data_IF_106053578705
#
_entry.id   IF_106053578705
#
_cell.length_a   1.000
_cell.length_b   1.000
_cell.length_c   1.000
_cell.angle_alpha   90.00
_cell.angle_beta   90.00
_cell.angle_gamma   90.00
#
_symmetry.space_group_name_H-M   'P 1'
#
loop_
_entity.id
_entity.type
_entity.pdbx_description
1 polymer ?
#
# COMPACT_ATOMS: atom_id res chain seq x y z
N UNK A 1 19.27 -12.27 -18.06
CA UNK A 1 18.45 -11.24 -17.32
C UNK A 1 19.54 -10.16 -17.24
N UNK A 2 18.90 -8.89 -16.76
CA UNK A 2 19.58 -8.11 -16.15
C UNK A 2 19.37 -8.44 -14.20
N UNK A 3 20.31 -8.12 -13.36
CA UNK A 3 20.32 -8.07 -12.53
C UNK A 3 19.35 -6.75 -11.74
N UNK A 4 17.88 -6.91 -11.10
CA UNK A 4 17.77 -5.54 -11.06
C UNK A 4 17.48 -5.50 -9.11
N UNK A 5 18.04 -4.06 -8.71
CA UNK A 5 18.29 -3.85 -7.62
C UNK A 5 17.36 -2.42 -6.79
N UNK A 6 16.98 -2.53 -5.68
CA UNK A 6 16.34 -1.82 -4.83
C UNK A 6 17.52 -0.83 -4.16
N UNK A 7 18.00 0.42 -4.73
CA UNK A 7 18.64 1.09 -4.37
C UNK A 7 18.75 2.03 -2.81
N UNK A 8 17.21 2.04 -2.63
CA UNK A 8 17.11 3.49 -1.89
C UNK A 8 15.13 2.84 -1.26
N UNK A 9 14.50 3.70 0.08
CA UNK A 9 13.39 2.75 -0.05
C UNK A 9 13.28 4.17 1.32
N UNK A 10 11.50 4.74 1.49
CA UNK A 10 11.45 5.39 2.10
C UNK A 10 9.79 5.36 2.11
N UNK A 11 9.35 6.11 2.85
CA UNK A 11 7.59 6.52 3.02
C UNK A 11 7.33 7.28 3.64
N UNK A 12 5.90 8.22 3.64
CA UNK A 12 5.74 9.32 5.05
C UNK A 12 5.31 8.59 6.31
N UNK A 13 4.88 9.03 7.28
CA UNK A 13 4.16 8.57 8.38
C UNK A 13 2.70 8.66 7.39
N UNK A 14 1.62 7.39 8.03
CA UNK A 14 0.60 7.27 7.86
C UNK A 14 -0.20 8.14 8.54
N UNK A 15 -0.84 9.14 8.06
CA UNK A 15 -2.18 10.27 8.46
C UNK A 15 -3.69 8.79 8.02
N UNK A 16 -4.19 9.21 9.92
CA UNK A 16 -5.70 9.03 9.68
C UNK A 16 -6.15 9.73 9.18
N UNK A 17 -7.76 9.10 9.14
CA UNK A 17 -8.95 9.82 8.41
C UNK A 17 -9.28 11.13 9.27
N UNK A 18 -9.34 12.59 8.90
CA UNK A 18 -9.49 14.26 9.44
C UNK A 18 -8.35 14.09 10.22
N UNK A 19 -7.02 13.56 10.03
CA UNK A 19 -5.55 13.49 10.73
C UNK A 19 -5.26 14.82 10.54
N UNK A 20 -3.85 14.70 10.61
CA UNK A 20 -2.83 15.40 10.27
C UNK A 20 -2.53 15.95 8.63
N UNK A 21 -2.49 14.73 7.92
CA UNK A 21 -2.51 14.74 6.38
C UNK A 21 -3.65 15.45 5.61
N UNK A 22 -5.30 15.43 6.10
CA UNK A 22 -6.02 15.41 5.48
C UNK A 22 -6.02 16.41 4.49
N UNK A 23 -5.37 17.69 4.28
CA UNK A 23 -5.42 18.62 3.51
C UNK A 23 -4.23 18.89 2.67
N UNK A 24 -3.03 17.65 2.86
CA UNK A 24 -1.97 17.61 1.50
C UNK A 24 -2.45 16.72 0.87
N UNK A 25 -2.26 17.39 -0.26
CA UNK A 25 -2.85 17.00 -1.53
C UNK A 25 -1.81 15.53 -2.05
N UNK A 26 -1.85 14.23 -2.80
CA UNK A 26 -1.47 13.42 -2.74
C UNK A 26 -0.02 13.32 -3.49
N UNK A 27 -0.20 14.01 -4.80
CA UNK A 27 0.95 14.62 -5.41
C UNK A 27 2.10 15.43 -4.58
N UNK A 28 1.55 16.35 -3.65
CA UNK A 28 2.89 16.51 -2.85
C UNK A 28 2.97 15.59 -1.87
N UNK A 29 2.48 14.44 -0.82
CA UNK A 29 3.14 13.27 -0.03
C UNK A 29 4.02 12.59 -1.16
N UNK A 30 3.68 12.48 -2.68
CA UNK A 30 4.09 11.85 -3.89
C UNK A 30 5.18 12.74 -4.11
N UNK A 31 5.48 13.70 -4.39
CA UNK A 31 6.45 14.65 -4.57
C UNK A 31 7.54 14.51 -3.40
N UNK A 32 7.30 14.22 -1.80
CA UNK A 32 8.34 14.13 -0.92
C UNK A 32 9.10 12.62 -0.74
N UNK A 33 8.36 11.72 -0.88
CA UNK A 33 8.97 10.83 -1.17
C UNK A 33 9.64 10.31 -2.35
N UNK A 34 9.37 10.74 -3.40
CA UNK A 34 9.76 10.68 -4.70
C UNK A 34 11.70 11.48 -4.52
N UNK A 35 11.54 12.65 -4.10
CA UNK A 35 12.61 13.24 -3.24
C UNK A 35 13.65 12.71 -2.65
N UNK A 36 13.03 12.45 -1.67
CA UNK A 36 13.52 11.54 -0.65
C UNK A 36 14.49 10.48 -0.92
N UNK A 37 13.74 9.44 -1.87
CA UNK A 37 14.18 8.66 -2.38
C UNK A 37 15.08 8.33 -3.35
N UNK A 38 15.35 9.53 -4.13
CA UNK A 38 16.42 9.65 -5.03
C UNK A 38 17.33 10.21 -4.02
N UNK A 39 17.27 10.96 -2.93
CA UNK A 39 18.48 11.44 -2.11
C UNK A 39 19.10 10.71 -1.29
N UNK A 40 18.38 9.49 -0.98
CA UNK A 40 19.03 8.12 -0.10
C UNK A 40 19.57 7.03 -0.96
N UNK A 41 19.03 7.59 -2.30
CA UNK A 41 19.75 6.22 -3.39
C UNK A 41 21.48 7.43 -3.59
N UNK A 42 21.36 8.09 -3.49
CA UNK A 42 23.19 9.27 -3.43
C UNK A 42 22.69 9.42 -5.45
N UNK A 43 21.60 9.65 -5.87
CA UNK A 43 21.71 10.11 -7.17
C UNK A 43 21.23 11.57 -7.77
N UNK A 44 21.09 11.78 -8.82
CA UNK A 44 20.62 13.21 -9.25
C UNK A 44 19.55 12.81 -10.03
N UNK A 45 18.59 14.14 -9.89
CA UNK A 45 17.19 13.81 -10.55
C UNK A 45 17.60 13.93 -12.02
N UNK A 46 18.42 14.23 -12.99
CA UNK A 46 18.65 14.06 -14.62
C UNK A 46 19.13 12.44 -14.31
N UNK A 47 19.54 12.08 -13.19
CA UNK A 47 19.67 10.44 -13.55
C UNK A 47 18.14 9.29 -13.86
N UNK A 48 17.18 9.67 -13.38
CA UNK A 48 15.99 9.59 -13.09
C UNK A 48 15.58 8.96 -14.81
N UNK A 49 15.47 7.86 -15.21
CA UNK A 49 14.66 7.72 -16.80
C UNK A 49 12.99 7.50 -16.71
N UNK A 50 12.58 6.39 -15.37
CA UNK A 50 10.83 7.07 -15.43
C UNK A 50 10.93 6.98 -14.21
N UNK A 51 9.42 7.68 -13.98
CA UNK A 51 8.27 7.44 -12.62
C UNK A 51 7.44 6.65 -12.81
N UNK A 52 6.92 5.40 -11.93
CA UNK A 52 5.81 5.15 -11.86
C UNK A 52 5.31 5.43 -10.17
N UNK A 53 3.98 5.71 -10.31
CA UNK A 53 2.83 6.41 -8.60
C UNK A 53 1.97 5.73 -9.07
N UNK A 54 1.30 4.71 -8.15
CA UNK A 54 -0.17 4.04 -7.97
C UNK A 54 -0.86 5.52 -7.24
N UNK A 55 -2.04 5.46 -7.38
CA UNK A 55 -3.10 6.29 -6.79
C UNK A 55 -4.36 6.25 -7.47
N UNK A 56 -4.94 5.34 -6.61
CA UNK A 56 -6.75 4.88 -6.87
C UNK A 56 -7.55 6.18 -7.23
N UNK A 57 -7.82 7.04 -6.00
CA UNK A 57 -8.38 8.25 -6.28
C UNK A 57 -8.04 9.35 -6.89
N UNK A 58 -8.30 9.38 -8.27
CA UNK A 58 -7.46 10.26 -8.97
C UNK A 58 -9.02 11.40 -9.48
N UNK A 59 -9.93 11.22 -8.75
CA UNK A 59 -11.15 12.51 -9.10
C UNK A 59 -10.49 13.67 -8.45
N UNK A 60 -11.05 14.91 -9.26
CA UNK A 60 -10.42 16.31 -8.91
C UNK A 60 -8.70 16.64 -8.66
N UNK A 61 -8.13 15.86 -8.91
CA UNK A 61 -6.68 15.93 -8.15
C UNK A 61 -6.07 16.80 -9.74
N UNK A 62 -6.32 16.81 -10.88
CA UNK A 62 -6.27 17.13 -12.23
C UNK A 62 -5.43 15.98 -12.72
N UNK A 63 -4.80 16.53 -13.77
CA UNK A 63 -4.10 15.72 -14.50
C UNK A 63 -2.39 14.83 -14.62
N UNK A 64 -2.91 13.18 -14.43
CA UNK A 64 -1.21 12.33 -14.33
C UNK A 64 -0.82 13.00 -12.86
N UNK A 65 -1.73 12.07 -11.67
CA UNK A 65 -0.62 12.90 -10.11
C UNK A 65 0.58 11.82 -10.10
N UNK A 66 1.74 10.98 -10.28
CA UNK A 66 2.45 11.00 -10.59
C UNK A 66 3.21 11.89 -11.18
N UNK A 67 3.26 12.50 -12.52
CA UNK A 67 3.96 13.76 -13.45
C UNK A 67 3.49 14.85 -12.02
N UNK A 68 2.43 14.85 -11.35
CA UNK A 68 2.53 16.53 -10.96
C UNK A 68 3.38 16.04 -9.79
N UNK A 69 3.56 15.10 -8.99
CA UNK A 69 4.67 14.40 -8.01
C UNK A 69 6.32 14.70 -8.60
N UNK A 70 6.11 14.05 -9.52
CA UNK A 70 7.94 14.09 -10.03
C UNK A 70 8.08 15.67 -10.38
N UNK A 71 7.48 16.07 -10.93
CA UNK A 71 7.61 17.88 -11.51
C UNK A 71 8.34 18.60 -10.18
N UNK A 72 6.95 18.63 -8.92
CA UNK A 72 7.16 19.24 -7.63
C UNK A 72 8.34 17.97 -6.88
N UNK A 73 8.77 17.29 -6.85
CA UNK A 73 9.91 16.50 -6.66
C UNK A 73 10.96 17.11 -7.57
N UNK A 74 11.10 18.16 -8.42
CA UNK A 74 12.39 18.60 -8.48
C UNK A 74 12.88 18.06 -10.29
N UNK A 75 12.20 16.62 -10.61
CA UNK A 75 12.92 15.98 -11.50
C UNK A 75 12.57 16.93 -12.82
N UNK A 76 13.19 16.87 -13.66
CA UNK A 76 13.20 17.49 -15.06
C UNK A 76 11.87 16.87 -15.96
N UNK A 77 11.96 17.84 -16.95
CA UNK A 77 10.39 17.42 -18.12
C UNK A 77 11.04 16.80 -18.44
N UNK A 78 11.92 16.49 -18.89
CA UNK A 78 12.50 15.30 -19.90
C UNK A 78 11.79 14.19 -19.17
N UNK A 79 11.97 13.26 -17.86
CA UNK A 79 11.30 12.55 -17.17
C UNK A 79 9.64 12.10 -17.29
N UNK A 80 9.53 11.28 -17.87
CA UNK A 80 8.53 10.96 -17.97
C UNK A 80 7.30 9.88 -16.66
N UNK A 81 6.46 10.36 -16.45
CA UNK A 81 5.75 9.83 -15.27
C UNK A 81 4.19 8.90 -15.71
N UNK A 82 4.09 8.16 -15.07
CA UNK A 82 3.00 7.38 -15.23
C UNK A 82 2.20 7.16 -13.89
N UNK A 83 0.86 7.50 -13.69
CA UNK A 83 0.06 7.08 -12.24
C UNK A 83 -0.85 5.86 -13.13
N UNK A 84 -0.18 4.99 -11.90
CA UNK A 84 -1.30 2.95 -12.28
C UNK A 84 -1.95 3.25 -10.71
N UNK A 85 -2.92 2.66 -11.83
CA UNK A 85 -4.40 2.56 -10.72
C UNK A 85 -4.63 0.91 -10.83
N UNK A 86 -4.34 0.02 -10.08
CA UNK A 86 -4.59 -1.21 -9.96
C UNK A 86 -4.77 -1.48 -8.41
N UNK A 87 -6.14 -0.66 -8.00
CA UNK A 87 -6.43 -0.41 -6.91
C UNK A 87 -5.10 -0.61 -5.45
N UNK A 88 -5.28 -1.15 -4.71
CA UNK A 88 -4.47 -1.48 -3.71
C UNK A 88 -3.05 -1.69 -3.80
N UNK A 89 -2.96 -2.75 -4.90
CA UNK A 89 -1.68 -3.29 -5.24
C UNK A 89 -0.94 -2.19 -5.77
N UNK A 90 -1.52 -1.21 -6.69
CA UNK A 90 -1.05 0.26 -6.90
C UNK A 90 0.60 0.18 -7.12
N UNK A 91 0.80 0.69 -5.93
CA UNK A 91 2.03 0.99 -5.05
C UNK A 91 3.29 -0.41 -5.82
N UNK A 92 2.77 -1.48 -4.96
CA UNK A 92 3.91 -2.61 -5.27
C UNK A 92 4.04 -2.49 -6.67
N UNK A 93 2.78 -2.85 -7.68
CA UNK A 93 2.98 -3.29 -8.99
C UNK A 93 3.55 -2.39 -9.79
N UNK A 94 3.68 -0.73 -9.30
CA UNK A 94 4.38 -0.10 -9.75
C UNK A 94 6.25 -0.19 -9.53
N UNK A 95 6.60 -1.29 -8.45
CA UNK A 95 8.01 -1.80 -8.44
C UNK A 95 8.25 -2.63 -9.55
N UNK A 96 6.87 -3.68 -9.77
CA UNK A 96 7.21 -5.01 -10.58
C UNK A 96 7.63 -4.58 -11.86
N UNK A 97 6.83 -3.31 -12.41
CA UNK A 97 6.61 -2.84 -13.73
C UNK A 97 7.86 -1.84 -14.19
N UNK A 98 8.52 -0.87 -12.85
CA UNK A 98 9.49 -0.54 -12.97
C UNK A 98 10.65 -1.93 -13.39
N UNK A 99 10.92 -3.08 -12.52
CA UNK A 99 12.26 -3.59 -12.67
C UNK A 99 11.56 -4.47 -13.86
N UNK A 100 10.31 -4.71 -14.31
CA UNK A 100 10.04 -5.62 -16.24
C UNK A 100 10.85 -4.09 -17.02
N UNK A 101 10.89 -2.67 -16.87
CA UNK A 101 11.15 -1.93 -17.68
C UNK A 101 12.27 -2.09 -17.54
N UNK A 102 13.36 -2.40 -16.74
CA UNK A 102 14.85 -2.09 -16.80
C UNK A 102 15.12 -3.58 -17.44
N UNK A 103 14.91 -4.72 -16.88
CA UNK A 103 14.83 -5.93 -17.79
C UNK A 103 14.79 -5.71 -19.18
N UNK A 104 13.80 -4.96 -19.79
CA UNK A 104 13.59 -4.61 -20.95
C UNK A 104 14.63 -4.22 -22.04
N UNK A 105 15.30 -3.08 -21.06
CA UNK A 105 16.08 -2.37 -21.13
C UNK A 105 15.55 -1.14 -21.86
N UNK A 106 14.52 -0.66 -21.43
CA UNK A 106 13.89 0.66 -21.67
C UNK A 106 14.73 2.01 -20.68
N UNK A 107 15.21 1.59 -19.35
CA UNK A 107 15.78 2.37 -18.65
C UNK A 107 16.56 1.80 -17.77
N UNK A 108 17.28 2.30 -16.98
CA UNK A 108 18.03 1.92 -15.95
C UNK A 108 17.96 2.55 -15.13
N UNK A 109 17.30 3.39 -14.65
CA UNK A 109 16.87 4.23 -13.14
C UNK A 109 15.37 4.27 -13.52
N UNK A 110 14.80 3.82 -12.16
CA UNK A 110 12.75 4.16 -12.16
C UNK A 110 12.70 4.69 -10.82
N UNK A 111 11.70 5.89 -10.45
CA UNK A 111 11.40 5.57 -9.37
C UNK A 111 10.16 5.10 -9.28
N UNK A 112 9.74 4.12 -8.40
CA UNK A 112 8.39 3.49 -8.42
C UNK A 112 7.66 3.71 -6.57
N UNK A 113 6.98 3.58 -6.75
CA UNK A 113 5.77 3.89 -5.62
C UNK A 113 4.38 4.22 -5.54
N UNK A 114 4.01 4.84 -5.12
CA UNK A 114 2.44 5.06 -4.51
C UNK A 114 2.07 6.13 -3.36
N UNK A 115 1.09 6.80 -3.83
CA UNK A 115 0.65 8.10 -2.90
C UNK A 115 -0.90 7.61 -3.12
N UNK A 116 -1.32 8.16 -1.86
CA UNK A 116 -2.72 8.48 -1.97
C UNK A 116 -3.28 9.73 -0.74
N UNK A 117 -4.10 10.51 -0.83
CA UNK A 117 -5.30 11.24 0.18
C UNK A 117 -6.24 10.71 0.38
N UNK A 118 -7.10 10.01 1.11
CA UNK A 118 -8.36 9.40 0.89
C UNK A 118 -9.43 10.25 1.52
N UNK A 119 -8.57 11.55 2.24
CA UNK A 119 -9.61 12.51 2.86
C UNK A 119 -9.88 13.25 2.01
N UNK A 120 -9.00 14.12 1.01
CA UNK A 120 -9.61 15.02 -0.25
C UNK A 120 -10.26 13.89 -1.49
N UNK A 121 -10.57 13.17 -1.43
CA UNK A 121 -12.09 12.35 -2.25
C UNK A 121 -12.78 13.27 -2.49
N UNK A 122 -13.38 13.72 -3.58
CA UNK A 122 -14.20 14.57 -4.09
C UNK A 122 -15.55 13.76 -3.65
N UNK A 123 -16.72 14.61 -3.59
CA UNK A 123 -18.13 14.07 -3.89
C UNK A 123 -18.73 14.08 -5.95
N UNK A 124 -18.78 13.47 -6.45
CA UNK A 124 -19.16 13.15 -8.04
C UNK A 124 -20.61 13.46 -8.16
N UNK A 125 -21.01 14.84 -8.90
CA UNK A 125 -22.37 14.63 -9.35
C UNK A 125 -22.42 13.41 -10.80
N UNK A 126 -22.80 12.76 -10.68
CA UNK A 126 -22.53 11.93 -11.88
C UNK A 126 -23.09 12.17 -13.25
N UNK A 127 -24.59 12.89 -12.95
CA UNK A 127 -25.27 13.66 -14.49
C UNK A 127 -25.19 15.15 -14.31
N UNK A 128 -24.53 15.47 -13.80
CA UNK A 128 -24.05 17.24 -13.33
C UNK A 128 -23.96 17.82 -15.00
N UNK A 129 -23.48 16.80 -16.17
CA UNK A 129 -22.78 17.77 -17.07
C UNK A 129 -23.91 17.91 -17.85
N UNK A 130 -25.14 17.30 -17.69
CA UNK A 130 -26.09 17.13 -18.76
C UNK A 130 -27.37 17.97 -17.81
N UNK A 131 -26.94 18.27 -16.99
CA UNK A 131 -28.36 19.13 -15.69
C UNK A 131 -28.93 18.07 -14.92
N UNK A 132 -29.61 18.09 -13.72
CA UNK A 132 -30.59 17.47 -13.08
C UNK A 132 -32.08 17.37 -13.55
N UNK A 133 -32.15 19.03 -13.64
CA UNK A 133 -33.65 19.27 -14.19
C UNK A 133 -34.34 19.49 -13.03
N UNK A 134 -35.39 18.07 -13.41
CA UNK A 134 -35.93 17.92 -12.49
C UNK A 134 -35.70 16.37 -11.18
N UNK A 135 -34.50 16.20 -11.25
CA UNK A 135 -33.78 15.51 -10.47
C UNK A 135 -33.62 13.83 -11.69
N UNK A 136 -32.35 13.20 -11.22
CA UNK A 136 -32.74 11.65 -11.72
C UNK A 136 -32.48 10.48 -10.73
N UNK A 137 -33.23 9.25 -10.38
CA UNK A 137 -34.86 9.23 -10.73
C UNK A 137 -35.44 10.09 -10.31
N UNK A 138 -36.36 10.62 -10.96
CA UNK A 138 -37.10 12.45 -10.78
C UNK A 138 -37.29 12.57 -9.32
N UNK A 139 -37.18 13.56 -9.04
CA UNK A 139 -37.70 14.41 -7.59
C UNK A 139 -36.17 13.50 -6.62
N UNK A 140 -35.21 13.32 -6.85
CA UNK A 140 -33.93 12.48 -6.44
C UNK A 140 -32.56 13.31 -7.28
N UNK A 141 -31.59 13.70 -6.50
CA UNK A 141 -30.18 14.24 -6.67
C UNK A 141 -29.61 13.30 -6.33
N UNK A 142 -28.13 12.62 -6.79
CA UNK A 142 -27.55 11.10 -6.08
C UNK A 142 -25.51 12.59 -6.02
N UNK A 143 -25.27 12.61 -4.95
CA UNK A 143 -23.90 12.88 -4.70
C UNK A 143 -23.30 11.80 -4.16
N UNK A 144 -22.41 10.92 -4.96
CA UNK A 144 -21.21 9.58 -5.25
C UNK A 144 -20.19 10.18 -4.20
N UNK A 145 -19.82 9.38 -3.29
CA UNK A 145 -18.78 9.41 -2.28
C UNK A 145 -17.06 8.53 -3.45
N UNK A 146 -16.57 9.49 -3.95
CA UNK A 146 -15.62 8.50 -4.91
C UNK A 146 -14.53 7.68 -3.89
N UNK A 147 -14.38 8.07 -2.68
CA UNK A 147 -13.40 7.46 -2.18
C UNK A 147 -14.02 5.71 -1.70
N UNK A 148 -15.37 5.90 -1.40
CA UNK A 148 -16.50 5.08 -1.38
C UNK A 148 -16.28 3.83 -2.90
N UNK A 149 -16.94 4.71 -3.87
CA UNK A 149 -17.32 3.94 -5.14
C UNK A 149 -15.98 3.78 -6.06
N UNK A 150 -14.84 4.34 -6.19
CA UNK A 150 -13.98 4.04 -6.29
C UNK A 150 -12.81 2.96 -5.97
N UNK A 151 -13.34 2.71 -4.51
CA UNK A 151 -11.65 2.65 -3.63
C UNK A 151 -12.68 1.24 -3.31
N UNK A 152 -13.63 1.32 -2.23
CA UNK A 152 -13.95 0.63 -1.22
C UNK A 152 -15.31 -0.17 -1.46
N UNK A 153 -15.96 0.10 -3.15
CA UNK A 153 -16.85 -0.56 -3.28
C UNK A 153 -16.69 -1.65 -4.47
N UNK A 154 -17.72 -2.80 -4.52
CA UNK A 154 -17.11 -4.21 -5.24
C UNK A 154 -17.63 -3.58 -6.48
N UNK A 155 -17.36 -3.87 -7.44
CA UNK A 155 -17.91 -3.38 -8.82
C UNK A 155 -18.75 -4.10 -9.59
N UNK A 156 -18.80 -5.42 -9.24
CA UNK A 156 -18.93 -7.00 -9.89
C UNK A 156 -19.98 -7.24 -9.21
N UNK A 157 -20.39 -7.09 -8.05
CA UNK A 157 -21.49 -7.40 -6.92
C UNK A 157 -22.14 -6.62 -6.57
N UNK A 158 -21.79 -5.12 -6.75
CA UNK A 158 -22.61 -4.18 -5.79
C UNK A 158 -22.71 -4.02 -4.34
N UNK A 159 -21.37 -4.30 -3.67
CA UNK A 159 -21.92 -3.91 -2.15
C UNK A 159 -20.29 -3.49 -2.07
N UNK A 160 -19.88 -3.37 -0.40
CA UNK A 160 -18.47 -2.90 -0.01
C UNK A 160 -17.81 -3.71 0.24
N UNK A 161 -16.47 -3.76 0.43
CA UNK A 161 -15.36 -4.51 0.10
C UNK A 161 -15.15 -5.27 1.67
N UNK A 162 -15.72 -4.95 3.09
CA UNK A 162 -16.28 -5.44 4.36
C UNK A 162 -17.40 -6.84 3.57
N UNK A 163 -17.91 -6.61 2.71
CA UNK A 163 -18.56 -8.18 2.49
C UNK A 163 -18.01 -8.93 1.90
N UNK A 164 -16.64 -8.76 1.22
CA UNK A 164 -15.86 -9.49 0.41
C UNK A 164 -15.13 -10.18 2.14
N UNK A 165 -14.73 -9.49 3.05
CA UNK A 165 -14.40 -9.94 3.72
C UNK A 165 -15.05 -11.21 4.69
N UNK A 166 -16.46 -10.49 4.89
CA UNK A 166 -17.36 -11.35 5.60
C UNK A 166 -17.05 -13.22 4.66
N UNK A 167 -17.91 -12.80 3.40
CA UNK A 167 -17.70 -13.72 2.61
C UNK A 167 -16.64 -15.07 2.64
N UNK A 168 -14.97 -14.36 2.81
CA UNK A 168 -13.77 -14.86 3.37
C UNK A 168 -13.94 -15.84 4.73
N UNK A 169 -14.47 -15.24 5.90
CA UNK A 169 -14.55 -15.39 6.79
C UNK A 169 -15.62 -16.27 6.97
N UNK A 170 -16.75 -16.68 6.16
CA UNK A 170 -17.73 -17.65 6.04
C UNK A 170 -17.40 -18.99 5.54
N UNK A 171 -16.33 -18.34 4.15
CA UNK A 171 -16.05 -19.78 3.94
C UNK A 171 -14.20 -21.00 4.45
N UNK A 172 -13.65 -19.61 5.30
CA UNK A 172 -12.62 -20.18 5.99
C UNK A 172 -13.10 -20.75 7.26
N UNK A 173 -14.36 -20.38 7.41
CA UNK A 173 -14.66 -20.96 9.08
C UNK A 173 -14.18 -20.22 9.99
N UNK A 174 -14.00 -19.01 9.72
CA UNK A 174 -13.44 -18.07 10.58
C UNK A 174 -14.57 -16.99 11.95
N UNK A 175 -14.21 -17.18 13.33
CA UNK A 175 -14.86 -16.72 14.41
C UNK A 175 -14.39 -15.30 14.71
N UNK A 176 -15.21 -14.38 15.20
CA UNK A 176 -14.94 -13.51 15.50
C UNK A 176 -13.98 -13.15 16.07
N UNK A 177 -13.85 -14.16 17.34
CA UNK A 177 -12.54 -14.48 18.01
C UNK A 177 -11.26 -13.77 17.15
N UNK A 178 -11.10 -15.08 16.31
CA UNK A 178 -9.82 -15.07 15.53
C UNK A 178 -9.58 -13.78 14.97
N UNK A 179 -10.62 -12.92 14.30
CA UNK A 179 -10.21 -11.48 13.83
C UNK A 179 -10.49 -10.88 14.99
N UNK A 180 -10.67 -10.69 15.70
CA UNK A 180 -10.13 -9.67 17.01
C UNK A 180 -8.77 -9.70 17.75
N UNK A 181 -8.25 -11.14 17.84
CA UNK A 181 -7.21 -11.47 18.39
C UNK A 181 -6.17 -10.90 17.21
N UNK A 182 -6.04 -11.33 16.29
CA UNK A 182 -5.67 -10.80 15.01
C UNK A 182 -5.26 -9.71 15.08
N UNK A 183 -6.24 -8.87 15.20
CA UNK A 183 -6.14 -7.34 15.09
C UNK A 183 -5.55 -6.91 16.47
N UNK A 184 -5.51 -7.25 17.51
CA UNK A 184 -5.28 -7.27 18.76
C UNK A 184 -3.53 -7.15 18.53
N UNK A 185 -3.35 -8.25 18.13
CA UNK A 185 -1.54 -8.61 17.78
C UNK A 185 -1.12 -7.39 16.79
N UNK A 186 -1.82 -7.25 15.37
CA UNK A 186 -1.45 -5.97 14.67
C UNK A 186 -1.34 -4.79 15.84
N UNK A 187 -1.97 -4.45 16.12
CA UNK A 187 -2.01 -3.06 17.00
C UNK A 187 -0.86 -3.14 18.50
N UNK A 188 -0.70 -4.35 18.91
CA UNK A 188 0.28 -4.26 20.07
C UNK A 188 1.53 -4.59 19.02
N UNK A 189 1.74 -5.32 18.35
CA UNK A 189 2.85 -5.25 17.09
C UNK A 189 3.35 -3.53 16.91
N UNK A 190 2.34 -3.00 16.24
CA UNK A 190 3.03 -1.66 15.82
C UNK A 190 3.23 -0.50 16.63
N UNK A 191 2.34 -1.16 17.79
CA UNK A 191 2.46 0.02 19.28
C UNK A 191 4.09 -0.05 19.73
N UNK A 192 4.45 -1.73 20.14
CA UNK A 192 6.06 -1.93 20.24
C UNK A 192 6.99 -0.94 19.36
N UNK A 193 6.78 -1.50 18.22
CA UNK A 193 8.15 -0.82 17.02
C UNK A 193 7.46 0.35 16.86
N UNK A 194 6.88 1.40 17.40
CA UNK A 194 6.55 2.96 17.29
C UNK A 194 7.40 3.24 18.51
N UNK A 195 7.29 2.52 19.55
CA UNK A 195 7.48 2.89 21.06
C UNK A 195 9.48 2.28 20.82
N UNK A 196 9.81 1.48 20.41
CA UNK A 196 11.16 1.61 19.99
C UNK A 196 11.74 1.60 18.68
N UNK A 197 11.00 2.62 18.16
CA UNK A 197 11.84 3.54 16.98
C UNK A 197 11.89 2.88 15.77
N UNK A 198 11.21 1.63 15.22
CA UNK A 198 11.60 0.23 14.68
C UNK A 198 11.45 1.53 13.11
N UNK A 199 10.38 2.36 13.19
CA UNK A 199 9.88 3.00 11.81
C UNK A 199 11.06 4.34 11.28
N UNK A 200 11.95 4.78 12.74
CA UNK A 200 12.53 5.74 12.33
C UNK A 200 13.54 6.35 11.17
N UNK A 201 13.79 5.04 10.58
CA UNK A 201 14.78 4.97 9.60
C UNK A 201 14.15 5.01 8.08
N UNK A 202 12.76 4.44 7.95
CA UNK A 202 11.90 4.44 6.93
C UNK A 202 11.15 5.58 6.70
N UNK A 203 10.82 6.01 7.46
CA UNK A 203 9.81 7.53 7.57
C UNK A 203 10.61 8.86 7.48
N UNK A 204 10.09 9.52 6.10
CA UNK A 204 10.56 11.02 5.38
C UNK A 204 9.39 11.93 6.26
N UNK A 205 9.60 12.91 7.34
CA UNK A 205 8.91 13.72 7.77
C UNK A 205 8.45 14.65 6.98
N UNK A 206 6.98 14.85 7.27
CA UNK A 206 5.88 15.88 6.03
C UNK A 206 5.85 17.09 6.96
N UNK A 207 6.17 18.08 6.23
CA UNK A 207 6.14 19.52 7.03
C UNK A 207 4.74 20.04 7.06
N UNK A 208 4.25 20.39 7.45
CA UNK A 208 2.78 21.02 7.40
C UNK A 208 2.95 22.55 7.78
N UNK A 209 2.67 23.34 6.49
CA UNK A 209 2.70 25.33 7.34
C UNK A 209 1.80 25.22 7.95
N UNK A 210 2.31 25.73 9.02
CA UNK A 210 0.98 26.69 9.84
C UNK A 210 1.20 28.10 10.58
N UNK A 211 0.31 28.73 10.51
CA UNK A 211 0.65 30.43 10.76
C UNK A 211 1.48 30.33 12.45
N UNK A 212 0.60 28.98 13.74
CA UNK A 212 1.34 29.25 14.57
C UNK A 212 3.05 28.38 14.92
N UNK A 213 3.33 28.09 13.65
CA UNK A 213 4.79 27.27 13.41
C UNK A 213 4.13 25.78 13.00
N UNK A 214 5.58 25.39 11.86
CA UNK A 214 5.22 24.34 11.34
C UNK A 214 5.36 22.91 12.18
N UNK A 215 3.90 21.88 11.53
CA UNK A 215 3.88 20.42 11.85
C UNK A 215 4.49 19.54 11.65
N UNK A 216 5.58 19.10 12.01
CA UNK A 216 6.50 17.85 11.35
C UNK A 216 5.58 16.64 12.08
N UNK A 217 5.12 16.34 10.86
CA UNK A 217 4.48 14.58 11.21
C UNK A 217 5.98 13.77 10.21
N UNK A 218 6.06 12.85 11.79
CA UNK A 218 6.90 11.82 11.22
C UNK A 218 7.04 10.86 12.14
N UNK A 219 5.53 10.39 12.96
CA UNK A 219 4.98 9.46 13.22
C UNK A 219 3.37 9.17 12.68
N UNK A 220 3.15 7.49 12.66
CA UNK A 220 2.12 7.19 12.52
C UNK A 220 1.34 7.25 13.06
N UNK A 221 -0.24 7.91 12.45
CA UNK A 221 -1.42 8.66 13.75
C UNK A 221 -2.77 6.75 13.98
N UNK A 222 -2.33 6.13 13.28
CA UNK A 222 -3.30 4.86 13.02
C UNK A 222 -3.22 4.17 14.75
N UNK A 223 -2.38 3.55 15.01
CA UNK A 223 -1.58 2.47 16.04
C UNK A 223 -2.96 3.46 17.49
N UNK A 224 -3.71 2.55 17.69
CA UNK A 224 -4.61 2.52 18.95
C UNK A 224 -4.91 1.28 19.51
N UNK A 225 -3.66 0.78 20.65
CA UNK A 225 -3.83 -0.67 21.16
C UNK A 225 -5.18 -0.50 22.63
N UNK A 226 -6.19 -1.15 21.74
CA UNK A 226 -7.75 -1.59 22.50
C UNK A 226 -7.18 -2.99 23.47
N UNK A 227 -7.88 -3.23 24.61
CA UNK A 227 -7.93 -4.13 25.14
C UNK A 227 -9.13 -4.91 23.83
N UNK A 228 -9.01 -6.45 24.62
CA UNK A 228 -9.65 -7.70 23.51
C UNK A 228 -11.58 -7.52 24.05
N UNK A 229 -11.08 -7.13 25.30
CA UNK A 229 -12.90 -6.85 25.44
C UNK A 229 -13.75 -5.78 24.89
N UNK A 230 -12.83 -4.27 24.57
CA UNK A 230 -13.28 -3.26 24.03
C UNK A 230 -13.62 -3.73 22.38
N UNK A 231 -12.28 -4.08 21.99
CA UNK A 231 -12.88 -5.07 20.47
C UNK A 231 -14.17 -6.25 20.25
N UNK A 232 -13.99 -7.26 21.07
CA UNK A 232 -15.77 -7.68 21.21
C UNK A 232 -17.06 -7.09 21.81
N UNK A 233 -17.02 -5.66 22.48
CA UNK A 233 -17.76 -5.02 22.09
C UNK A 233 -18.51 -4.00 20.38
N UNK A 234 -17.54 -4.36 19.62
CA UNK A 234 -17.88 -3.49 18.72
C UNK A 234 -18.70 -4.15 17.86
N UNK A 235 -19.88 -3.47 17.17
CA UNK A 235 -20.61 -3.68 16.21
C UNK A 235 -20.29 -4.29 14.87
N UNK A 236 -20.69 -5.28 14.12
CA UNK A 236 -20.86 -5.55 12.99
C UNK A 236 -20.84 -4.32 11.99
N UNK A 237 -19.73 -3.83 11.24
CA UNK A 237 -20.09 -2.83 9.89
C UNK A 237 -20.36 -2.80 8.61
N UNK A 238 -20.36 -4.13 8.37
CA UNK A 238 -20.60 -4.01 7.05
C UNK A 238 -22.07 -5.51 6.69
N UNK A 239 -22.36 -6.38 7.41
CA UNK A 239 -23.16 -7.33 7.58
C UNK A 239 -24.52 -7.29 8.50
N UNK A 240 -25.15 -7.00 8.48
CA UNK A 240 -26.54 -7.69 10.22
C UNK A 240 -25.87 -9.01 10.54
N UNK A 241 -25.29 -9.06 11.36
CA UNK A 241 -25.01 -10.41 12.27
C UNK A 241 -23.89 -10.87 11.66
N UNK A 242 -22.80 -9.75 11.33
CA UNK A 242 -21.29 -10.14 10.66
C UNK A 242 -20.66 -10.25 11.73
N UNK A 243 -19.51 -10.38 11.47
CA UNK A 243 -18.09 -10.71 12.49
C UNK A 243 -16.63 -9.61 12.14
N UNK A 244 -17.24 -8.99 10.97
CA UNK A 244 -16.53 -7.94 10.20
C UNK A 244 -16.56 -6.40 11.39
N UNK A 245 -15.84 -5.96 11.80
CA UNK A 245 -15.78 -4.65 12.33
C UNK A 245 -14.97 -3.22 12.25
N UNK A 246 -14.83 -2.53 12.65
CA UNK A 246 -13.99 -1.23 12.65
C UNK A 246 -12.41 -1.54 13.29
N UNK A 247 -12.65 -2.58 14.43
CA UNK A 247 -11.60 -2.70 14.76
C UNK A 247 -10.96 -4.06 14.65
N UNK A 248 -11.52 -4.61 13.40
CA UNK A 248 -10.57 -5.86 12.78
C UNK A 248 -10.56 -5.96 11.40
N UNK A 249 -10.53 -4.25 10.94
CA UNK A 249 -10.60 -3.78 9.47
C UNK A 249 -9.26 -2.97 9.31
N UNK A 250 -8.82 -2.62 8.39
CA UNK A 250 -7.89 -1.43 8.15
C UNK A 250 -8.86 0.11 8.10
N UNK A 251 -8.33 0.87 8.87
CA UNK A 251 -9.20 2.26 8.58
C UNK A 251 -8.46 2.78 6.72
N UNK A 252 -9.40 4.39 6.93
CA UNK A 252 -9.25 5.56 5.72
C UNK A 252 -7.92 6.17 6.06
N UNK A 253 -6.88 6.05 5.18
CA UNK A 253 -5.66 6.98 5.49
C UNK A 253 -4.88 7.50 4.57
N UNK A 254 -4.17 8.10 4.62
CA UNK A 254 -3.10 9.24 3.83
C UNK A 254 -1.94 8.62 4.10
N UNK A 255 -1.00 8.73 2.62
CA UNK A 255 0.41 8.76 2.71
C UNK A 255 0.65 8.14 1.42
N UNK A 256 2.09 8.21 1.60
CA UNK A 256 3.27 7.90 0.41
C UNK A 256 4.32 6.96 0.46
N UNK A 257 4.60 6.27 -0.58
CA UNK A 257 6.17 5.53 -0.33
C UNK A 257 6.34 5.31 -1.73
N UNK A 258 7.69 5.49 -1.49
CA UNK A 258 8.54 5.11 -2.79
C UNK A 258 10.33 4.86 -2.64
N UNK A 259 10.42 3.74 -3.84
CA UNK A 259 11.69 3.02 -3.98
C UNK A 259 12.52 3.40 -5.27
N UNK A 260 14.23 3.65 -5.09
CA UNK A 260 14.28 3.48 -6.26
C UNK A 260 14.86 2.12 -7.18
N UNK A 261 14.40 1.84 -8.14
CA UNK A 261 14.90 0.14 -8.94
C UNK A 261 15.41 0.86 -9.65
N UNK A 262 16.96 0.42 -9.98
CA UNK A 262 18.00 0.10 -11.11
C UNK A 262 18.12 -1.09 -11.26
N UNK A 263 19.01 -1.27 -12.91
CA UNK A 263 19.99 -2.54 -13.08
C UNK A 263 21.06 -2.01 -11.94
N UNK A 264 21.43 -3.69 -11.46
CA UNK A 264 23.09 -3.63 -10.83
C UNK A 264 24.22 -3.48 -11.21
N UNK A 265 23.92 -3.31 -12.76
CA UNK A 265 25.32 -2.46 -13.45
C UNK A 265 25.30 -1.22 -13.06
N UNK A 266 24.42 -0.61 -13.49
CA UNK A 266 23.82 1.07 -12.97
C UNK A 266 24.36 1.43 -11.79
N UNK A 267 24.04 0.79 -10.59
CA UNK A 267 24.02 0.87 -9.16
C UNK A 267 25.73 0.57 -9.29
N UNK A 268 26.73 0.05 -9.48
CA UNK A 268 27.77 -0.70 -9.76
C UNK A 268 28.34 0.32 -9.96
N UNK A 269 28.16 1.60 -11.43
CA UNK A 269 29.06 2.64 -12.15
C UNK A 269 28.57 3.54 -11.30
N UNK A 270 27.74 3.42 -10.29
CA UNK A 270 27.14 5.06 -9.63
C UNK A 270 27.67 4.83 -8.58
N UNK A 271 28.58 3.50 -7.88
CA UNK A 271 28.98 3.26 -6.29
C UNK A 271 28.23 3.18 -5.92
N UNK A 272 26.82 2.70 -5.62
CA UNK A 272 25.81 2.26 -4.75
C UNK A 272 25.83 1.30 -4.35
N UNK A 273 25.63 0.91 -3.50
CA UNK A 273 25.24 -0.11 -2.50
C UNK A 273 23.70 -0.27 -2.39
N UNK A 274 23.30 -1.67 -3.07
CA UNK A 274 21.66 -1.42 -2.83
C UNK A 274 21.08 -2.21 -1.85
N UNK A 275 20.24 -1.74 -1.25
CA UNK A 275 19.33 -2.65 -0.06
C UNK A 275 18.84 -3.92 -0.34
N UNK A 276 18.70 -3.96 -1.75
CA UNK A 276 17.99 -5.58 -1.84
C UNK A 276 18.07 -5.72 -3.39
N UNK A 277 18.12 -7.21 -3.71
CA UNK A 277 17.77 -7.34 -5.41
C UNK A 277 16.30 -7.17 -4.85
N UNK A 278 15.65 -7.29 -6.44
CA UNK A 278 14.56 -7.82 -6.54
C UNK A 278 14.37 -9.18 -7.35
N UNK A 279 13.97 -10.41 -6.81
CA UNK A 279 13.79 -11.28 -7.13
C UNK A 279 12.92 -11.64 -8.34
N UNK A 280 11.38 -11.44 -7.70
CA UNK A 280 10.53 -11.59 -9.00
C UNK A 280 9.14 -10.76 -8.39
N UNK A 281 8.38 -10.72 -9.27
CA UNK A 281 6.80 -9.54 -8.92
C UNK A 281 5.79 -10.89 -9.59
N UNK A 282 4.70 -10.56 -9.56
CA UNK A 282 2.93 -11.45 -9.98
C UNK A 282 2.16 -10.87 -9.76
N UNK A 283 1.49 -10.80 -10.22
CA UNK A 283 -0.01 -10.25 -10.14
C UNK A 283 -0.82 -11.48 -10.22
N UNK A 284 -1.60 -11.84 -9.48
CA UNK A 284 -2.62 -13.08 -9.63
C UNK A 284 -4.49 -12.53 -9.20
N UNK A 285 -4.86 -13.48 -9.79
CA UNK A 285 -6.42 -13.26 -10.21
C UNK A 285 -7.43 -14.55 -9.31
N UNK A 286 -8.58 -13.85 -8.56
CA UNK A 286 -9.54 -14.95 -8.01
C UNK A 286 -10.98 -13.72 -8.01
N UNK A 287 -11.93 -14.63 -7.75
CA UNK A 287 -13.09 -14.67 -7.75
C UNK A 287 -13.19 -13.37 -6.89
N UNK A 288 -13.85 -12.42 -7.54
CA UNK A 288 -13.98 -10.72 -6.96
C UNK A 288 -14.66 -11.07 -5.40
N UNK A 289 -15.65 -11.91 -5.20
CA UNK A 289 -16.71 -12.08 -4.03
C UNK A 289 -16.12 -12.30 -2.99
N UNK A 290 -14.39 -12.69 -3.28
CA UNK A 290 -13.78 -13.29 -2.47
C UNK A 290 -11.75 -12.83 -2.24
N UNK A 291 -12.10 -11.56 -2.77
CA UNK A 291 -10.95 -10.50 -3.56
C UNK A 291 -9.99 -10.93 -2.84
N UNK A 292 -10.07 -11.01 -0.84
CA UNK A 292 -9.24 -10.78 -0.12
C UNK A 292 -8.11 -11.95 -0.40
N UNK A 293 -8.43 -13.12 -0.74
CA UNK A 293 -7.45 -14.31 -0.98
C UNK A 293 -6.63 -14.03 -2.37
N UNK A 294 -6.70 -13.06 -3.13
CA UNK A 294 -5.98 -12.56 -4.17
C UNK A 294 -4.23 -12.93 -4.18
N UNK A 295 -3.33 -12.45 -2.78
CA UNK A 295 -2.26 -12.78 -2.27
C UNK A 295 -1.80 -14.22 -2.76
N UNK A 296 -2.43 -15.25 -2.16
CA UNK A 296 -2.76 -16.58 -2.67
C UNK A 296 -2.29 -16.91 -3.93
N UNK A 297 -3.03 -16.14 -5.05
CA UNK A 297 -2.97 -16.45 -6.30
C UNK A 297 -1.67 -15.73 -6.96
N UNK A 298 -1.34 -14.48 -6.60
CA UNK A 298 -0.12 -14.23 -6.52
C UNK A 298 1.05 -14.50 -6.20
N UNK A 299 1.09 -15.18 -5.06
CA UNK A 299 2.31 -15.53 -4.28
C UNK A 299 2.71 -16.97 -5.11
N UNK A 300 1.81 -18.09 -5.03
CA UNK A 300 1.62 -19.47 -6.07
C UNK A 300 2.62 -19.21 -6.80
N UNK A 301 2.29 -17.83 -7.86
CA UNK A 301 2.42 -17.50 -9.29
C UNK A 301 4.07 -17.30 -9.38
N UNK A 302 4.09 -16.07 -8.39
CA UNK A 302 6.16 -15.51 -7.85
C UNK A 302 6.78 -16.79 -7.68
N UNK A 303 6.35 -17.94 -6.80
CA UNK A 303 7.13 -18.69 -6.09
C UNK A 303 7.25 -19.79 -7.61
N UNK A 304 6.48 -20.15 -8.28
CA UNK A 304 6.59 -20.90 -9.46
C UNK A 304 7.63 -20.12 -10.32
N UNK A 305 7.53 -18.84 -10.81
CA UNK A 305 8.64 -17.95 -11.33
C UNK A 305 10.18 -17.83 -11.02
N UNK A 306 10.00 -18.05 -9.90
CA UNK A 306 11.59 -17.58 -9.32
C UNK A 306 12.41 -19.09 -8.64
N UNK A 307 11.29 -20.25 -8.63
CA UNK A 307 11.55 -21.55 -8.00
C UNK A 307 11.87 -21.35 -6.25
N UNK A 308 10.80 -20.70 -5.63
CA UNK A 308 11.18 -20.55 -4.32
C UNK A 308 9.48 -20.91 -3.85
N UNK A 309 10.15 -21.23 -2.29
CA UNK A 309 8.40 -21.40 -1.84
C UNK A 309 8.38 -20.22 -0.37
N UNK A 310 7.54 -20.54 -0.19
CA UNK A 310 7.18 -19.64 1.23
C UNK A 310 7.93 -19.95 2.46
N UNK A 311 8.57 -21.34 2.59
CA UNK A 311 9.05 -21.86 3.33
C UNK A 311 11.13 -21.10 3.47
N UNK A 312 11.26 -20.58 2.56
CA UNK A 312 12.43 -20.31 1.85
C UNK A 312 12.28 -18.23 2.71
N UNK A 313 11.39 -17.89 2.85
CA UNK A 313 10.71 -16.87 3.35
C UNK A 313 11.22 -16.80 5.19
N UNK A 314 12.38 -15.10 4.97
CA UNK A 314 12.54 -14.81 6.24
C UNK A 314 11.60 -14.39 6.85
N UNK A 315 11.01 -13.16 6.02
CA UNK A 315 10.00 -12.11 6.90
C UNK A 315 9.41 -11.65 5.66
N UNK A 316 7.85 -11.83 6.03
CA UNK A 316 6.71 -11.55 4.86
C UNK A 316 6.16 -10.28 5.36
N UNK A 317 5.54 -9.33 4.91
CA UNK A 317 4.71 -8.10 5.10
C UNK A 317 3.57 -8.58 4.04
N UNK A 318 2.53 -8.73 4.50
CA UNK A 318 1.15 -9.43 4.21
C UNK A 318 0.02 -7.94 4.19
N UNK A 319 -0.55 -7.17 3.72
CA UNK A 319 -1.29 -6.42 4.17
C UNK A 319 -2.29 -6.86 4.67
N UNK A 320 -3.00 -5.93 5.61
CA UNK A 320 -3.81 -6.63 6.65
C UNK A 320 -4.83 -5.66 5.96
N UNK A 321 -5.73 -5.38 4.61
CA UNK A 321 -7.10 -4.67 4.76
C UNK A 321 -8.04 -4.97 5.70
N UNK A 322 -8.29 -6.84 6.15
CA UNK A 322 -8.79 -7.03 7.31
C UNK A 322 -8.54 -8.47 7.88
N UNK A 323 -8.84 -8.67 9.03
CA UNK A 323 -8.06 -9.29 9.49
C UNK A 323 -8.44 -11.34 8.41
N UNK A 324 -10.29 -11.00 8.61
CA UNK A 324 -10.49 -12.25 8.21
C UNK A 324 -9.62 -12.89 6.52
N UNK A 325 -9.57 -11.38 5.71
CA UNK A 325 -8.29 -11.62 4.31
C UNK A 325 -7.05 -12.24 5.21
N UNK A 326 -6.28 -11.36 6.35
CA UNK A 326 -5.27 -11.92 6.53
C UNK A 326 -4.78 -13.77 6.81
N UNK A 327 -5.87 -13.82 7.81
CA UNK A 327 -5.96 -15.09 8.47
C UNK A 327 -6.36 -16.18 7.23
N UNK A 328 -7.05 -16.18 6.51
CA UNK A 328 -7.40 -17.09 4.98
C UNK A 328 -6.45 -17.17 3.96
N UNK A 329 -5.15 -15.53 3.63
CA UNK A 329 -4.07 -15.82 3.58
C UNK A 329 -3.12 -17.08 4.01
N UNK A 330 -2.76 -16.65 5.13
CA UNK A 330 -2.18 -17.22 6.23
C UNK A 330 -2.31 -18.90 6.12
N UNK A 331 -3.23 -19.43 5.94
CA UNK A 331 -4.09 -20.46 6.08
C UNK A 331 -3.57 -20.95 4.72
N UNK A 332 -3.58 -20.51 3.38
CA UNK A 332 -3.66 -20.85 2.61
C UNK A 332 -2.12 -21.31 1.52
N UNK A 333 -1.37 -20.58 2.43
CA UNK A 333 -0.03 -20.16 1.80
C UNK A 333 1.29 -21.31 3.38
N UNK A 334 0.15 -21.12 4.37
CA UNK A 334 1.04 -21.96 5.32
C UNK A 334 2.01 -20.92 6.03
N UNK A 335 1.66 -19.44 6.17
CA UNK A 335 2.28 -18.74 6.59
C UNK A 335 3.09 -19.34 8.40
N UNK A 336 4.03 -18.96 8.71
CA UNK A 336 4.66 -18.68 10.00
C UNK A 336 4.40 -17.49 10.19
N UNK A 337 3.31 -17.66 11.25
CA UNK A 337 2.91 -15.94 11.56
C UNK A 337 3.88 -15.28 12.87
N UNK A 338 5.04 -16.04 13.19
CA UNK A 338 6.47 -15.10 13.37
C UNK A 338 7.22 -14.25 12.99
N UNK A 339 6.48 -14.30 11.52
CA UNK A 339 7.26 -14.42 10.32
C UNK A 339 6.91 -12.88 9.59
N UNK A 340 5.37 -12.66 9.50
CA UNK A 340 4.45 -11.67 9.45
C UNK A 340 4.29 -10.73 9.84
N UNK A 341 4.44 -9.35 9.51
CA UNK A 341 3.82 -8.36 9.76
C UNK A 341 4.50 -7.78 11.35
N UNK A 342 5.88 -8.27 11.19
CA UNK A 342 6.60 -8.40 12.55
C UNK A 342 6.65 -7.19 13.66
N UNK A 343 6.31 -6.27 12.78
CA UNK A 343 5.78 -4.78 13.30
C UNK A 343 4.53 -4.42 13.63
N UNK A 344 3.71 -5.45 13.07
CA UNK A 344 2.15 -4.82 12.81
C UNK A 344 2.01 -4.57 11.53
N UNK A 345 0.73 -4.79 11.23
CA UNK A 345 0.38 -4.12 9.67
C UNK A 345 -0.75 -3.08 9.75
N UNK A 346 -2.14 -2.94 8.33
CA UNK A 346 -2.86 -2.46 8.04
C UNK A 346 -3.71 -1.91 9.41
N UNK A 347 -4.37 -2.78 9.87
CA UNK A 347 -5.32 -2.38 11.04
C UNK A 347 -4.56 -1.65 12.17
N UNK A 348 -3.04 -1.46 12.18
CA UNK A 348 -2.83 -0.88 12.78
C UNK A 348 -2.13 0.44 12.47
N UNK A 349 -1.63 0.35 11.54
CA UNK A 349 -0.62 1.30 10.81
C UNK A 349 -1.67 2.33 9.63
N UNK A 350 -3.13 1.58 9.47
CA UNK A 350 -3.36 2.37 8.43
C UNK A 350 -3.18 1.49 6.63
N UNK A 351 -4.34 2.04 6.28
CA UNK A 351 -4.01 1.18 4.38
C UNK A 351 -4.51 2.62 3.57
N UNK A 352 -3.51 3.73 3.05
CA UNK A 352 -3.45 4.56 2.08
C UNK A 352 -3.43 3.97 0.93
N UNK A 353 -4.66 3.31 -0.12
CA UNK A 353 -4.68 2.26 -0.59
C UNK A 353 -4.00 2.53 -2.02
N UNK A 354 -3.19 3.34 -2.62
CA UNK A 354 -2.37 3.68 -3.75
C UNK A 354 -1.05 3.87 -3.62
N UNK A 355 -0.93 3.64 -2.15
CA UNK A 355 0.50 3.84 -1.57
C UNK A 355 0.88 2.60 -0.69
N UNK A 356 -0.10 1.73 -0.50
CA UNK A 356 -0.15 0.58 0.42
C UNK A 356 1.21 -0.54 0.00
N UNK A 357 1.11 -0.96 -1.15
CA UNK A 357 1.57 -1.87 -1.84
C UNK A 357 2.99 -1.70 -2.19
N UNK A 358 3.45 -0.38 -1.79
CA UNK A 358 4.70 0.33 -1.68
C UNK A 358 5.36 0.43 -0.59
N UNK A 359 4.65 0.93 0.63
CA UNK A 359 4.21 0.80 2.11
C UNK A 359 4.66 -0.61 3.01
N UNK A 360 4.08 -1.44 2.03
CA UNK A 360 4.67 -3.28 3.05
C UNK A 360 6.04 -3.19 2.68
N UNK A 361 6.54 -3.16 1.15
CA UNK A 361 7.48 -3.40 0.64
C UNK A 361 8.47 -2.12 1.59
N UNK A 362 8.71 -1.24 1.31
CA UNK A 362 9.73 -0.30 2.33
C UNK A 362 9.51 -1.03 4.16
N UNK A 363 8.46 -0.88 4.51
CA UNK A 363 8.55 -1.60 6.16
C UNK A 363 9.15 -3.50 5.76
N UNK A 364 9.05 -3.75 5.12
CA UNK A 364 10.06 -4.77 4.91
C UNK A 364 11.50 -4.94 4.77
N UNK A 365 11.79 -4.11 3.46
CA UNK A 365 13.01 -4.31 3.78
C UNK A 365 13.91 -3.66 4.84
N UNK A 366 13.04 -2.67 5.54
CA UNK A 366 13.80 -1.87 6.82
C UNK A 366 13.61 -3.22 7.79
N UNK A 367 12.69 -4.12 8.30
CA UNK A 367 12.45 -4.95 9.04
C UNK A 367 13.56 -6.45 8.29
N UNK A 368 13.93 -6.33 7.44
CA UNK A 368 15.04 -7.55 6.80
C UNK A 368 16.11 -6.71 7.43
N UNK A 369 16.92 -5.79 6.76
CA UNK A 369 18.24 -5.02 7.22
C UNK A 369 18.22 -5.06 8.82
N UNK A 370 17.23 -4.88 9.64
CA UNK A 370 16.96 -4.56 11.22
C UNK A 370 17.50 -6.21 11.94
N UNK A 371 16.83 -6.86 11.83
CA UNK A 371 16.56 -8.56 11.35
C UNK A 371 18.41 -9.24 11.10
N UNK A 372 18.86 -8.93 10.04
CA UNK A 372 19.68 -9.51 9.49
C UNK A 372 18.95 -10.94 8.51
N UNK A 373 17.90 -10.44 7.96
CA UNK A 373 17.16 -11.66 7.36
C UNK A 373 17.33 -11.48 5.32
N UNK A 374 17.25 -12.49 5.23
CA UNK A 374 17.98 -12.32 3.48
C UNK A 374 16.76 -12.21 2.69
N UNK A 375 15.75 -12.89 2.97
CA UNK A 375 14.59 -13.50 2.16
C UNK A 375 13.28 -12.46 2.78
N UNK A 376 12.55 -11.83 1.77
CA UNK A 376 11.38 -11.34 1.98
C UNK A 376 10.40 -11.16 1.23
N UNK A 377 9.11 -11.30 1.01
CA UNK A 377 7.81 -11.30 0.54
C UNK A 377 7.41 -10.43 0.63
N UNK A 378 6.94 -9.04 0.06
CA UNK A 378 5.67 -8.57 -0.02
C UNK A 378 4.10 -8.83 -0.80
N UNK A 379 3.48 -8.84 -0.21
CA UNK A 379 1.92 -9.15 -0.70
C UNK A 379 0.51 -8.38 0.15
N UNK A 380 -0.11 -8.10 -1.19
CA UNK A 380 -1.48 -7.61 -0.44
C UNK A 380 -2.65 -7.94 -1.44
N UNK A 381 -3.64 -8.19 -0.94
CA UNK A 381 -4.88 -8.05 -1.73
C UNK A 381 -5.64 -7.11 -2.72
N UNK A 382 -6.34 -6.87 -3.53
CA UNK A 382 -6.62 -5.74 -4.72
C UNK A 382 -8.01 -6.02 -4.93
N UNK A 383 -8.70 -4.93 -4.47
CA UNK A 383 -10.43 -5.22 -5.12
C UNK A 383 -10.88 -5.39 -6.47
N UNK A 384 -11.47 -6.12 -6.53
CA UNK A 384 -11.78 -7.01 -7.83
C UNK A 384 -11.12 -8.17 -8.39
N UNK A 385 -10.86 -8.94 -7.32
CA UNK A 385 -10.27 -10.19 -7.46
C UNK A 385 -9.08 -10.54 -7.48
N UNK A 386 -8.08 -9.88 -6.99
CA UNK A 386 -7.02 -9.97 -7.71
C UNK A 386 -5.86 -9.64 -5.97
N UNK A 387 -4.51 -10.41 -6.36
CA UNK A 387 -3.64 -9.78 -5.27
C UNK A 387 -2.08 -9.38 -6.43
N UNK A 388 -1.16 -8.85 -5.92
CA UNK A 388 0.16 -8.21 -5.89
C UNK A 388 1.05 -8.79 -5.06
N UNK A 389 2.40 -9.46 -5.20
CA UNK A 389 3.30 -10.01 -4.75
C UNK A 389 4.80 -9.73 -5.08
N UNK A 390 5.45 -9.77 -4.84
CA UNK A 390 7.06 -9.28 -4.81
C UNK A 390 7.95 -10.07 -3.76
N UNK A 391 9.06 -10.51 -4.36
CA UNK A 391 10.25 -11.57 -3.70
C UNK A 391 11.36 -10.29 -3.88
N UNK A 392 12.34 -9.86 -2.37
CA UNK A 392 13.48 -9.12 -2.53
C UNK A 392 14.41 -10.52 -1.89
N UNK A 393 15.42 -9.85 -2.08
CA UNK A 393 16.92 -10.74 -1.29
C UNK A 393 17.75 -9.30 -0.96
N UNK A 394 18.30 -9.95 0.41
CA UNK A 394 19.26 -9.52 0.71
C UNK A 394 20.74 -9.66 0.97
N UNK A 395 21.74 -9.02 0.40
CA UNK A 395 23.26 -9.70 0.73
C UNK A 395 23.87 -10.54 2.15
#
# INVERSE_FOLDING_TARGET
MKKIVIASACRTAIGKFGGTLSNTPAADLGAIVIKEAIDRAGIKPEQVDHVYMGCVIQAGLGQNVARQASIKAGLPVEVPAVTVNVVCGSGLNCVNMAAQMIEAGDADIVVAGGTENMDMAPFAMMKGRYGYRMGYPMGKSELVDTMVNDALWDAFNNYHMGITAENVADQWGLTREDLDNFAYNSQLKASEAIKNGAFKEEIVPVVIKNKKGDIIFDTDEGPRLSAPEVLAKLKPAFKKDGIVTAGNSSAINDGAAAVVVMSEEKAKELGITPMATWVGGALGGVDPSIMGVGPVAATRKVMAKTGLTVADMDLIEANEAFAAQSLAVAHDLEFDMSKVNVNGGAIALGHPVGASGCRILVTLLYAMKHRGAKKGLATLCIGGGMGCSTIVEMD
#
